data_IF_061378065119
#
_entry.id   IF_061378065119
#
_cell.length_a   1.000
_cell.length_b   1.000
_cell.length_c   1.000
_cell.angle_alpha   90.00
_cell.angle_beta   90.00
_cell.angle_gamma   90.00
#
_symmetry.space_group_name_H-M   'P 1'
#
loop_
_entity.id
_entity.type
_entity.pdbx_description
1 polymer ?
#
# COMPACT_ATOMS: atom_id res chain seq x y z
N UNK A 1 30.20 22.41 -4.07
CA UNK A 1 29.83 21.59 -3.24
C UNK A 1 30.89 20.60 -3.19
N UNK A 2 32.40 20.42 -2.60
CA UNK A 2 32.93 19.17 -1.49
C UNK A 2 32.17 17.94 -1.31
N UNK A 3 32.67 17.25 -2.00
CA UNK A 3 32.29 15.44 -2.20
C UNK A 3 32.35 15.21 -0.64
N UNK A 4 33.13 15.73 0.06
CA UNK A 4 32.70 14.93 1.63
C UNK A 4 31.54 15.48 2.07
N UNK A 5 31.06 17.28 2.12
CA UNK A 5 30.16 17.87 2.46
C UNK A 5 28.73 16.83 2.19
N UNK A 6 28.67 16.87 0.68
CA UNK A 6 27.89 15.92 -0.14
C UNK A 6 27.68 14.73 0.22
N UNK A 7 28.38 13.72 0.64
CA UNK A 7 28.36 12.73 1.41
C UNK A 7 27.80 12.74 2.58
N UNK A 8 28.15 13.37 3.36
CA UNK A 8 27.79 13.73 5.02
C UNK A 8 26.30 14.41 4.95
N UNK A 9 25.94 15.51 4.30
CA UNK A 9 24.97 15.23 3.88
C UNK A 9 23.58 14.35 3.56
N UNK A 10 24.24 13.72 2.70
CA UNK A 10 23.22 12.55 1.94
C UNK A 10 23.40 11.28 3.18
N UNK A 11 24.69 11.35 3.96
CA UNK A 11 24.28 10.73 5.44
C UNK A 11 23.29 10.86 6.26
N UNK A 12 23.22 11.76 6.94
CA UNK A 12 22.42 12.70 7.50
C UNK A 12 21.46 12.34 7.40
N UNK A 13 20.78 12.61 5.86
CA UNK A 13 19.69 12.06 5.23
C UNK A 13 19.14 11.30 5.39
N UNK A 14 20.29 10.35 5.52
CA UNK A 14 19.67 9.10 5.60
C UNK A 14 18.92 8.42 7.02
N UNK A 15 20.51 8.58 7.71
CA UNK A 15 20.33 8.43 9.30
C UNK A 15 19.01 8.79 9.91
N UNK A 16 18.63 10.75 9.22
CA UNK A 16 17.75 10.92 10.19
C UNK A 16 15.97 10.47 9.48
N UNK A 17 15.79 9.78 8.59
CA UNK A 17 15.40 8.65 7.98
C UNK A 17 15.07 7.42 9.04
N UNK A 18 15.99 7.21 9.96
CA UNK A 18 15.43 6.00 10.84
C UNK A 18 15.13 6.73 12.39
N UNK A 19 15.16 8.15 12.16
CA UNK A 19 14.95 8.32 13.58
C UNK A 19 13.37 8.73 13.99
N UNK A 20 12.98 8.47 15.29
CA UNK A 20 11.73 8.89 15.89
C UNK A 20 11.38 10.20 16.32
N UNK A 21 10.79 10.90 15.39
CA UNK A 21 10.23 12.35 15.52
C UNK A 21 9.12 12.73 16.45
N UNK A 22 8.56 13.89 16.82
CA UNK A 22 7.63 14.51 17.88
C UNK A 22 6.43 13.42 17.35
N UNK A 23 5.75 13.08 17.61
CA UNK A 23 4.22 12.70 17.79
C UNK A 23 3.50 13.96 16.67
N UNK A 24 2.74 13.05 15.72
CA UNK A 24 1.49 14.52 15.18
C UNK A 24 0.59 14.48 15.56
N UNK A 25 0.32 15.79 16.28
CA UNK A 25 -0.73 16.15 16.94
C UNK A 25 -1.19 16.95 14.90
N UNK A 26 -3.07 16.42 15.27
CA UNK A 26 -3.48 16.76 14.08
C UNK A 26 -4.38 18.10 14.26
N UNK A 27 -3.76 19.30 14.08
CA UNK A 27 -4.37 20.35 13.79
C UNK A 27 -5.78 20.40 12.53
N UNK A 28 -6.63 20.97 12.72
CA UNK A 28 -8.26 21.14 11.90
C UNK A 28 -7.70 21.30 10.41
N UNK A 29 -6.67 21.75 9.98
CA UNK A 29 -6.41 22.20 8.42
C UNK A 29 -5.31 20.56 8.37
N UNK A 30 -4.56 19.95 8.99
CA UNK A 30 -4.12 19.01 8.94
C UNK A 30 -4.87 17.44 8.45
N UNK A 31 -5.65 17.56 9.65
CA UNK A 31 -7.00 16.28 9.61
C UNK A 31 -7.88 16.83 8.33
N UNK A 32 -8.01 17.76 8.01
CA UNK A 32 -9.09 17.62 6.70
C UNK A 32 -8.43 17.81 5.21
N UNK A 33 -6.66 17.81 4.90
CA UNK A 33 -5.67 17.57 4.35
C UNK A 33 -5.53 15.54 4.35
N UNK A 34 -4.77 15.26 5.45
CA UNK A 34 -5.12 13.58 5.53
C UNK A 34 -6.10 12.84 5.28
N UNK A 35 -7.47 13.51 5.34
CA UNK A 35 -8.77 12.50 5.04
C UNK A 35 -9.43 13.37 3.68
N UNK A 36 -9.31 14.86 3.04
CA UNK A 36 -10.13 15.46 2.20
C UNK A 36 -9.03 15.45 0.76
N UNK A 37 -7.75 15.18 0.93
CA UNK A 37 -7.35 14.46 -0.38
C UNK A 37 -7.14 13.60 -0.93
N UNK A 38 -6.92 12.57 0.25
CA UNK A 38 -7.31 10.99 -0.39
C UNK A 38 -8.69 10.81 -0.79
N UNK A 39 -9.85 11.40 -0.41
CA UNK A 39 -11.31 11.72 -1.21
C UNK A 39 -11.21 11.86 -2.31
N UNK A 40 -10.66 13.57 -2.43
CA UNK A 40 -10.69 13.71 -4.07
C UNK A 40 -9.86 12.94 -4.62
N UNK A 41 -8.67 12.44 -4.33
CA UNK A 41 -7.86 11.35 -5.46
C UNK A 41 -8.59 10.24 -5.44
N UNK A 42 -8.84 9.58 -4.38
CA UNK A 42 -10.07 8.50 -4.85
C UNK A 42 -11.25 8.58 -5.28
N UNK A 43 -11.90 9.45 -5.65
CA UNK A 43 -13.22 9.95 -6.05
C UNK A 43 -13.12 10.68 -7.75
N UNK A 44 -11.92 11.12 -7.69
CA UNK A 44 -11.49 11.80 -9.07
C UNK A 44 -10.92 10.56 -9.92
N UNK A 45 -11.61 9.91 -11.07
CA UNK A 45 -11.51 9.27 -11.91
C UNK A 45 -10.10 9.43 -12.71
N UNK A 46 -9.85 10.41 -13.02
CA UNK A 46 -8.81 10.96 -14.01
C UNK A 46 -7.46 11.28 -12.85
N UNK A 47 -7.25 11.29 -11.72
CA UNK A 47 -6.80 10.80 -10.51
C UNK A 47 -6.07 9.50 -10.27
N UNK A 48 -7.20 9.28 -10.02
CA UNK A 48 -7.39 7.69 -9.73
C UNK A 48 -7.05 6.70 -11.04
N UNK A 49 -6.87 6.97 -11.85
CA UNK A 49 -5.95 6.31 -12.94
C UNK A 49 -4.54 5.96 -12.53
N UNK A 50 -3.97 6.81 -11.93
CA UNK A 50 -2.74 6.90 -11.99
C UNK A 50 -2.73 5.98 -10.02
N UNK A 51 -3.40 6.76 -9.42
CA UNK A 51 -3.06 6.58 -7.73
C UNK A 51 -3.47 4.98 -7.91
N UNK A 52 -4.71 4.26 -8.48
CA UNK A 52 -4.82 3.00 -8.58
C UNK A 52 -3.92 1.87 -9.07
N UNK A 53 -3.00 2.38 -10.10
CA UNK A 53 -1.89 1.46 -10.01
C UNK A 53 -1.27 1.21 -8.97
N UNK A 54 -0.77 2.25 -8.18
CA UNK A 54 0.17 2.22 -7.04
C UNK A 54 -0.42 1.65 -6.16
N UNK A 55 -2.13 1.38 -5.66
CA UNK A 55 -2.98 0.85 -5.08
C UNK A 55 -3.13 -0.70 -5.76
N UNK A 56 -2.90 -1.14 -6.69
CA UNK A 56 -2.63 -2.31 -7.92
C UNK A 56 -1.19 -3.24 -7.11
N UNK A 57 -0.45 -1.82 -7.22
CA UNK A 57 1.19 -2.58 -7.02
C UNK A 57 1.50 -2.98 -5.51
N UNK A 58 0.79 -2.02 -4.84
CA UNK A 58 0.84 -3.13 -3.45
C UNK A 58 -0.15 -4.27 -3.34
N UNK A 59 -1.05 -4.01 -4.12
CA UNK A 59 -1.67 -5.50 -4.28
C UNK A 59 -1.14 -7.01 -4.64
N UNK A 60 0.07 -6.45 -5.24
CA UNK A 60 0.14 -7.39 -6.37
C UNK A 60 1.95 -8.02 -5.24
N UNK A 61 2.27 -6.96 -4.45
CA UNK A 61 3.09 -6.98 -3.40
C UNK A 61 3.03 -7.51 -2.42
N UNK A 62 1.46 -7.72 -1.96
CA UNK A 62 0.78 -8.44 -1.12
C UNK A 62 0.88 -9.99 -0.97
N UNK A 63 0.48 -10.14 -2.86
CA UNK A 63 1.01 -11.74 -2.70
C UNK A 63 2.35 -11.90 -2.72
N UNK A 64 3.44 -11.21 -3.33
CA UNK A 64 4.38 -11.67 -3.17
C UNK A 64 4.92 -11.55 -2.03
N UNK A 65 5.05 -10.82 -1.12
CA UNK A 65 5.23 -10.90 0.38
C UNK A 65 4.76 -12.22 0.81
N UNK A 66 3.59 -12.85 0.80
CA UNK A 66 2.78 -13.80 1.36
C UNK A 66 3.53 -15.11 1.27
N UNK A 67 3.79 -14.63 -0.24
CA UNK A 67 4.18 -16.30 -0.96
C UNK A 67 5.87 -16.66 -0.41
N UNK A 68 6.46 -15.37 -0.19
CA UNK A 68 7.82 -15.44 0.29
C UNK A 68 7.74 -15.88 2.17
N UNK A 69 6.70 -15.82 3.15
CA UNK A 69 7.03 -15.79 4.01
C UNK A 69 6.33 -17.30 4.18
N UNK A 70 6.09 -17.64 3.38
CA UNK A 70 5.57 -19.52 2.97
C UNK A 70 6.43 -20.55 2.54
N UNK A 71 7.49 -19.73 2.22
CA UNK A 71 8.80 -20.40 1.10
C UNK A 71 8.35 -20.46 -0.35
N UNK A 72 7.49 -20.01 -1.13
CA UNK A 72 7.61 -20.03 -2.24
C UNK A 72 8.06 -19.13 -3.06
N UNK A 73 8.55 -19.31 -4.28
CA UNK A 73 9.80 -18.42 -4.84
C UNK A 73 8.89 -17.60 -5.51
N UNK A 74 9.46 -16.67 -6.06
CA UNK A 74 8.82 -15.29 -7.03
C UNK A 74 9.51 -14.89 -8.33
N UNK A 75 8.96 -15.74 -9.09
CA UNK A 75 9.49 -15.77 -10.38
C UNK A 75 9.52 -13.99 -11.05
N UNK A 76 8.13 -13.73 -11.14
CA UNK A 76 8.65 -12.57 -11.66
C UNK A 76 6.97 -12.02 -10.69
N UNK A 77 6.55 -10.31 -11.34
CA UNK A 77 5.53 -9.50 -10.97
C UNK A 77 5.64 -8.70 -12.11
N UNK A 78 4.18 -8.66 -13.11
CA UNK A 78 3.75 -8.08 -14.37
C UNK A 78 2.73 -6.89 -13.88
N UNK A 79 2.50 -6.05 -14.07
CA UNK A 79 1.75 -4.86 -13.59
C UNK A 79 1.16 -4.05 -14.88
N UNK A 80 -0.12 -4.22 -15.47
CA UNK A 80 -0.63 -3.09 -16.78
C UNK A 80 -1.27 -2.22 -16.63
N UNK A 81 -0.99 -0.92 -17.39
CA UNK A 81 -1.80 0.56 -17.31
C UNK A 81 -2.98 0.52 -16.88
N UNK A 82 -4.06 -1.15 -17.17
CA UNK A 82 -5.31 -1.03 -16.66
C UNK A 82 -5.48 -1.30 -15.59
N UNK A 83 -4.74 -1.63 -13.87
CA UNK A 83 -5.11 -1.89 -12.83
C UNK A 83 -5.09 -3.58 -12.69
N UNK A 84 -4.69 -4.02 -13.94
CA UNK A 84 -4.56 -5.71 -13.94
C UNK A 84 -2.54 -5.53 -13.48
N UNK A 85 -2.89 -6.75 -12.33
CA UNK A 85 -1.22 -6.97 -12.27
C UNK A 85 -1.68 -8.87 -11.77
N UNK A 86 -0.27 -9.32 -12.21
CA UNK A 86 -0.23 -11.02 -12.26
C UNK A 86 0.48 -10.57 -11.80
N UNK A 87 0.89 -11.94 -10.32
CA UNK A 87 2.31 -12.51 -10.00
C UNK A 87 2.07 -13.73 -10.35
N UNK A 88 3.75 -13.82 -11.06
CA UNK A 88 3.53 -15.52 -10.85
C UNK A 88 4.86 -15.92 -10.15
N UNK A 89 4.68 -17.36 -8.97
CA UNK A 89 4.92 -17.75 -7.81
C UNK A 89 4.93 -19.23 -8.27
N UNK A 90 6.27 -19.85 -7.96
CA UNK A 90 6.32 -21.42 -8.03
C UNK A 90 6.38 -22.07 -6.30
N UNK A 91 5.75 -23.00 -6.06
CA UNK A 91 5.17 -23.25 -5.01
C UNK A 91 4.59 -24.51 -4.57
N UNK A 92 4.56 -25.35 -3.68
CA UNK A 92 3.81 -26.06 -3.37
C UNK A 92 2.02 -25.60 -3.23
N UNK A 93 1.40 -26.07 -3.92
CA UNK A 93 -0.48 -26.60 -3.92
C UNK A 93 -0.42 -26.74 -2.49
N UNK A 94 -1.84 -25.52 -2.43
CA UNK A 94 -2.45 -25.84 -0.68
C UNK A 94 -2.34 -24.22 -0.14
N UNK A 95 -2.07 -24.57 0.83
CA UNK A 95 -2.47 -23.47 2.11
C UNK A 95 -1.07 -22.12 1.62
N UNK A 96 0.06 -22.52 1.55
CA UNK A 96 0.97 -21.83 0.66
C UNK A 96 0.47 -20.74 -0.61
N UNK A 97 -0.27 -21.18 -1.40
CA UNK A 97 -0.90 -20.29 -2.43
C UNK A 97 -1.87 -19.94 -2.04
N UNK A 98 -3.02 -20.21 -1.20
CA UNK A 98 -4.52 -19.42 -0.02
C UNK A 98 -3.54 -18.84 0.51
N UNK A 99 -2.79 -18.95 1.37
CA UNK A 99 -1.93 -17.61 2.04
C UNK A 99 -1.55 -16.62 0.90
N UNK A 100 -0.55 -16.74 0.26
CA UNK A 100 -0.47 -16.03 -1.32
C UNK A 100 -1.61 -15.16 -1.64
N UNK A 101 -2.58 -16.10 -1.85
CA UNK A 101 -3.96 -15.14 -2.81
C UNK A 101 -4.66 -14.33 -1.53
N UNK A 102 -4.54 -14.97 -0.36
CA UNK A 102 -5.75 -14.08 0.60
C UNK A 102 -4.92 -12.58 0.56
N UNK A 103 -3.73 -12.23 0.77
CA UNK A 103 -3.19 -11.24 1.10
C UNK A 103 -2.94 -10.32 -0.11
N UNK A 104 -3.20 -10.30 -1.19
CA UNK A 104 -3.75 -9.42 -2.10
C UNK A 104 -4.43 -8.08 -1.68
N UNK A 105 -5.96 -8.77 -1.74
CA UNK A 105 -6.80 -7.78 -1.29
C UNK A 105 -6.28 -6.82 0.46
N UNK A 106 -5.66 -7.60 1.15
CA UNK A 106 -5.79 -6.88 2.57
C UNK A 106 -4.62 -5.70 2.28
N UNK A 107 -3.48 -5.82 1.96
CA UNK A 107 -2.29 -5.60 1.55
C UNK A 107 -2.18 -3.83 1.65
N UNK A 108 -2.95 -3.89 0.57
CA UNK A 108 -3.06 -1.80 0.84
C UNK A 108 -3.78 -1.31 2.07
N UNK A 109 -4.69 -1.79 2.60
CA UNK A 109 -5.27 -1.30 3.83
C UNK A 109 -4.49 -2.14 4.94
N UNK A 110 -3.81 -2.74 5.15
CA UNK A 110 -2.68 -2.93 6.24
C UNK A 110 -1.40 -1.86 6.13
N UNK A 111 -0.63 -1.91 4.97
CA UNK A 111 0.06 -1.25 4.70
C UNK A 111 -0.16 0.31 4.95
N UNK A 112 -1.52 0.65 4.46
CA UNK A 112 -2.10 1.99 5.21
C UNK A 112 -2.44 2.57 6.36
N UNK A 113 -2.59 1.26 7.30
CA UNK A 113 -2.64 1.57 8.96
C UNK A 113 -1.90 1.44 9.44
N UNK A 114 -0.65 1.06 8.82
CA UNK A 114 1.26 0.63 9.07
C UNK A 114 1.76 1.92 9.29
N UNK A 115 1.55 2.91 7.77
CA UNK A 115 1.63 4.22 7.37
C UNK A 115 0.83 5.34 8.22
N UNK A 116 -0.36 4.90 8.50
CA UNK A 116 -1.30 5.99 9.23
C UNK A 116 -0.38 6.00 11.35
N UNK A 117 -0.08 4.80 11.42
CA UNK A 117 0.00 4.53 13.07
C UNK A 117 1.76 5.03 12.96
N UNK A 118 2.17 5.07 12.28
CA UNK A 118 4.02 5.65 11.87
C UNK A 118 4.28 6.89 12.01
N UNK A 119 2.87 7.79 11.19
CA UNK A 119 2.81 8.48 11.36
C UNK A 119 2.75 9.48 12.42
N UNK A 120 1.63 8.88 13.14
CA UNK A 120 1.02 8.97 14.31
C UNK A 120 1.86 9.73 15.66
N UNK A 121 2.65 8.53 15.25
CA UNK A 121 3.99 8.30 16.76
C UNK A 121 5.20 8.42 16.20
N UNK A 122 5.33 9.01 15.53
CA UNK A 122 6.76 9.86 15.12
C UNK A 122 7.58 8.98 14.09
N UNK A 123 7.19 7.99 13.79
CA UNK A 123 7.44 7.24 12.98
C UNK A 123 7.53 7.04 11.61
N UNK A 124 7.57 8.18 10.78
CA UNK A 124 6.83 8.45 9.39
C UNK A 124 8.00 8.89 8.78
N UNK A 125 9.53 8.63 8.92
CA UNK A 125 10.53 8.64 8.04
C UNK A 125 10.97 7.04 7.86
N UNK A 126 10.87 6.48 9.29
CA UNK A 126 10.96 5.33 8.94
C UNK A 126 10.30 4.29 8.34
N UNK A 127 9.26 4.64 8.26
CA UNK A 127 8.15 4.01 7.37
C UNK A 127 8.41 4.25 5.97
N UNK A 128 8.82 5.90 5.08
CA UNK A 128 9.13 5.80 4.24
C UNK A 128 10.70 5.37 4.04
N UNK A 129 11.83 4.70 4.44
CA UNK A 129 12.86 4.25 4.14
C UNK A 129 12.20 2.89 4.14
N UNK A 130 11.85 2.32 5.06
CA UNK A 130 11.58 0.96 4.60
C UNK A 130 10.40 0.61 3.45
N UNK A 131 9.40 1.56 3.11
CA UNK A 131 8.81 1.13 2.07
C UNK A 131 9.41 1.46 0.90
N UNK A 132 10.31 2.43 0.46
CA UNK A 132 11.72 2.64 -0.33
C UNK A 132 12.13 1.37 -0.92
N UNK A 133 12.44 0.72 0.73
CA UNK A 133 13.67 -0.27 0.35
C UNK A 133 12.92 -1.46 -0.03
N UNK A 134 11.50 -1.56 0.05
CA UNK A 134 10.41 -2.89 -0.53
C UNK A 134 10.70 -2.15 -1.63
N UNK A 135 10.13 -1.01 -2.41
CA UNK A 135 10.02 -1.10 -3.71
C UNK A 135 11.39 -0.95 -4.35
N UNK A 136 12.59 -1.06 -3.65
CA UNK A 136 13.46 -1.31 -4.44
C UNK A 136 13.79 -2.62 -4.62
N UNK A 137 13.57 -3.36 -3.70
CA UNK A 137 13.68 -5.03 -3.50
C UNK A 137 12.59 -5.26 -4.77
N UNK A 138 11.55 -4.92 -4.65
CA UNK A 138 10.39 -5.29 -5.74
C UNK A 138 10.76 -5.01 -7.25
N UNK A 139 11.27 -4.01 -7.57
CA UNK A 139 11.88 -4.17 -8.62
C UNK A 139 12.54 -4.88 -9.36
N UNK A 140 13.22 -5.54 -9.08
CA UNK A 140 14.28 -7.11 -8.92
C UNK A 140 12.97 -8.09 -9.68
N UNK A 141 11.96 -8.27 -8.92
CA UNK A 141 11.29 -8.73 -9.37
C UNK A 141 10.11 -8.33 -10.88
N UNK A 142 10.22 -6.91 -10.95
CA UNK A 142 9.12 -6.73 -12.06
C UNK A 142 9.99 -7.42 -13.06
N UNK A 143 9.38 -7.93 -13.96
CA UNK A 143 9.10 -8.53 -14.93
C UNK A 143 8.75 -7.78 -16.47
N UNK A 144 8.12 -6.89 -16.47
CA UNK A 144 7.44 -5.84 -17.53
C UNK A 144 7.85 -4.47 -16.92
N UNK A 145 7.76 -3.62 -18.69
CA UNK A 145 8.31 -2.06 -18.60
C UNK A 145 7.20 -1.22 -17.89
N UNK A 146 6.03 -1.53 -18.26
CA UNK A 146 4.65 -0.66 -17.38
C UNK A 146 4.56 -0.78 -15.50
N UNK A 147 5.00 -2.47 -15.20
CA UNK A 147 5.14 -2.39 -13.76
C UNK A 147 6.90 -1.20 -13.18
N UNK A 148 7.41 -1.74 -13.97
CA UNK A 148 9.47 -1.11 -13.86
C UNK A 148 8.95 0.85 -13.88
N UNK A 149 8.15 1.32 -15.26
CA UNK A 149 7.48 2.32 -15.07
C UNK A 149 7.13 3.35 -13.62
N UNK A 150 5.60 2.21 -13.11
CA UNK A 150 5.51 2.37 -11.67
C UNK A 150 5.84 2.96 -10.73
N UNK A 151 6.87 1.47 -10.60
CA UNK A 151 7.69 1.37 -9.52
C UNK A 151 8.63 2.54 -9.24
N UNK A 152 9.10 3.15 -11.00
CA UNK A 152 10.43 4.02 -10.69
C UNK A 152 9.72 5.65 -10.50
N UNK A 153 8.46 5.78 -11.39
CA UNK A 153 7.60 6.91 -11.01
C UNK A 153 7.08 6.92 -9.39
N UNK A 154 6.82 6.32 -8.35
CA UNK A 154 6.59 6.08 -7.35
C UNK A 154 7.95 6.27 -6.67
N UNK A 155 8.93 5.88 -6.58
CA UNK A 155 10.26 5.60 -6.05
C UNK A 155 10.42 6.91 -6.51
N UNK A 156 10.98 8.04 -7.67
CA UNK A 156 10.98 9.26 -7.74
C UNK A 156 10.05 10.24 -6.99
N UNK A 157 8.80 10.30 -7.08
CA UNK A 157 8.15 10.76 -6.43
C UNK A 157 7.88 10.91 -5.05
N UNK A 158 8.28 9.75 -4.38
CA UNK A 158 8.65 9.72 -2.87
C UNK A 158 9.91 10.10 -2.38
N UNK A 159 11.24 10.11 -3.37
CA UNK A 159 12.29 11.19 -3.37
C UNK A 159 11.95 12.39 -2.94
N UNK A 160 10.85 12.72 -3.86
CA UNK A 160 10.83 14.19 -4.45
C UNK A 160 9.93 15.17 -3.02
N UNK A 161 9.61 14.12 -2.63
CA UNK A 161 8.11 14.58 -1.27
C UNK A 161 9.43 14.56 0.07
N UNK A 162 9.89 13.58 0.08
CA UNK A 162 11.71 14.00 1.32
C UNK A 162 12.74 15.07 0.83
N UNK A 163 12.88 15.32 -0.55
CA UNK A 163 13.81 16.41 -0.53
C UNK A 163 13.25 17.97 -0.73
N UNK A 164 12.07 18.05 -0.82
CA UNK A 164 11.24 18.95 -1.38
C UNK A 164 10.33 19.73 0.47
N UNK A 165 9.76 18.55 0.77
CA UNK A 165 8.59 18.97 1.74
C UNK A 165 9.22 18.88 3.00
N UNK A 166 9.32 20.47 3.94
CA UNK A 166 9.52 20.16 5.56
C UNK A 166 9.25 19.12 5.70
N UNK A 167 10.28 18.71 6.80
CA UNK A 167 10.14 17.60 8.02
C UNK A 167 8.49 17.38 9.02
N UNK A 168 8.34 18.30 9.18
CA UNK A 168 6.82 18.81 9.97
C UNK A 168 5.51 18.01 8.83
N UNK A 169 5.82 18.28 7.38
CA UNK A 169 4.49 18.02 6.58
C UNK A 169 4.86 16.87 5.98
N UNK A 170 6.01 15.86 6.19
CA UNK A 170 6.43 14.18 6.13
C UNK A 170 5.26 13.55 6.72
N UNK A 171 5.00 13.49 8.12
CA UNK A 171 4.31 12.77 8.91
C UNK A 171 2.75 13.13 8.23
N UNK A 172 2.41 14.35 7.98
CA UNK A 172 1.05 14.80 7.46
C UNK A 172 0.80 14.25 6.11
N UNK A 173 1.64 13.73 5.55
CA UNK A 173 1.94 13.12 3.58
C UNK A 173 1.74 11.78 4.19
N UNK A 174 2.44 11.49 4.65
CA UNK A 174 2.40 9.84 5.35
C UNK A 174 1.32 9.45 5.71
N UNK A 175 0.68 10.13 6.62
CA UNK A 175 -0.94 10.00 6.96
C UNK A 175 -1.78 10.07 5.99
N UNK A 176 -1.58 11.09 5.10
CA UNK A 176 -2.04 11.23 3.92
C UNK A 176 -2.38 9.91 3.25
N UNK A 177 -1.10 9.36 2.67
CA UNK A 177 -0.74 8.11 1.71
C UNK A 177 -1.03 6.90 2.52
N UNK A 178 -1.01 6.33 3.75
CA UNK A 178 -1.35 5.88 4.18
C UNK A 178 -3.33 5.64 4.11
N UNK A 179 -4.07 7.30 4.29
CA UNK A 179 -5.39 7.22 4.20
C UNK A 179 -5.81 6.39 2.98
N UNK A 180 -4.87 6.95 1.35
CA UNK A 180 -5.52 6.91 0.42
C UNK A 180 -5.42 5.34 0.21
N UNK A 181 -4.59 4.53 0.54
CA UNK A 181 -4.48 3.03 0.49
C UNK A 181 -5.43 2.69 0.91
N UNK A 182 -5.80 2.74 2.16
CA UNK A 182 -7.22 2.37 3.17
C UNK A 182 -8.50 2.46 2.32
N UNK A 183 -8.50 3.98 1.66
CA UNK A 183 -9.83 3.88 1.28
C UNK A 183 -10.23 3.29 -0.16
N UNK A 184 -8.52 3.35 -0.91
CA UNK A 184 -7.82 2.62 -2.20
C UNK A 184 -8.52 1.27 -1.94
N UNK A 185 -7.73 0.59 -0.73
CA UNK A 185 -8.28 -0.77 0.08
C UNK A 185 -10.09 -1.11 -0.08
N UNK A 186 -10.56 0.04 0.48
CA UNK A 186 -12.26 -0.08 0.30
C UNK A 186 -12.92 0.19 -1.05
N UNK A 187 -12.28 0.67 -1.73
CA UNK A 187 -12.60 0.51 -3.49
C UNK A 187 -12.62 -0.56 -3.68
N UNK A 188 -11.87 -1.04 -4.13
CA UNK A 188 -11.44 -2.50 -4.47
C UNK A 188 -12.02 -3.40 -4.01
N UNK A 189 -12.42 -3.63 -2.30
CA UNK A 189 -13.10 -4.60 -2.12
C UNK A 189 -14.88 -4.23 -2.56
N UNK A 190 -14.93 -3.31 -2.62
CA UNK A 190 -16.50 -2.49 -3.53
C UNK A 190 -16.78 -2.93 -4.58
N UNK A 191 -15.24 -3.35 -5.27
CA UNK A 191 -14.95 -3.73 -6.63
C UNK A 191 -15.68 -5.14 -7.04
N UNK A 192 -14.75 -5.74 -5.99
CA UNK A 192 -15.06 -7.17 -6.21
C UNK A 192 -16.07 -7.76 -5.50
N UNK A 193 -16.83 -7.22 -4.89
CA UNK A 193 -18.15 -7.27 -4.24
C UNK A 193 -19.03 -7.41 -5.32
N UNK A 194 -19.09 -6.47 -6.28
CA UNK A 194 -20.27 -6.19 -7.19
C UNK A 194 -19.85 -6.95 -8.44
N UNK A 195 -18.71 -7.55 -8.26
CA UNK A 195 -18.22 -8.31 -9.75
C UNK A 195 -18.50 -9.42 -8.99
N UNK A 196 -19.03 -10.36 -7.82
CA UNK A 196 -19.35 -11.34 -7.71
C UNK A 196 -21.02 -11.27 -7.77
N UNK A 197 -21.60 -10.49 -7.07
CA UNK A 197 -22.86 -9.97 -7.12
C UNK A 197 -23.66 -9.99 -8.57
N UNK A 198 -23.15 -9.74 -9.26
CA UNK A 198 -23.47 -8.98 -10.82
C UNK A 198 -23.01 -10.56 -11.63
N UNK A 199 -22.02 -11.40 -11.01
CA UNK A 199 -21.97 -12.59 -11.99
C UNK A 199 -21.00 -12.41 -12.77
N UNK A 200 -20.48 -11.15 -13.00
CA UNK A 200 -19.30 -11.17 -14.17
C UNK A 200 -17.88 -11.10 -14.14
N UNK A 201 -17.24 -11.83 -14.77
CA UNK A 201 -16.01 -11.61 -14.90
C UNK A 201 -15.27 -12.13 -13.22
N UNK A 202 -16.05 -12.40 -13.04
CA UNK A 202 -15.84 -13.68 -11.39
C UNK A 202 -14.85 -14.37 -11.45
N UNK A 203 -14.14 -15.32 -13.06
CA UNK A 203 -13.13 -16.12 -12.48
C UNK A 203 -12.06 -15.11 -12.63
N UNK A 204 -11.72 -13.94 -12.59
CA UNK A 204 -10.73 -13.17 -12.53
C UNK A 204 -10.11 -12.80 -11.89
N UNK A 205 -11.06 -13.02 -10.68
CA UNK A 205 -11.07 -12.65 -8.90
C UNK A 205 -10.09 -13.37 -7.97
N UNK A 206 -9.32 -12.70 -7.32
CA UNK A 206 -8.59 -13.98 -6.49
C UNK A 206 -9.86 -14.64 -5.29
N UNK A 207 -10.87 -14.06 -4.94
CA UNK A 207 -11.68 -14.72 -3.88
C UNK A 207 -12.69 -16.10 -4.59
N UNK A 208 -12.18 -15.62 -6.37
CA UNK A 208 -12.85 -17.25 -7.18
C UNK A 208 -11.49 -17.85 -7.14
N UNK A 209 -9.93 -17.43 -7.81
CA UNK A 209 -9.41 -18.83 -7.33
C UNK A 209 -8.65 -19.08 -6.07
N UNK A 210 -8.82 -18.58 -4.94
CA UNK A 210 -9.24 -18.97 -3.58
C UNK A 210 -9.93 -20.28 -3.61
N UNK A 211 -11.34 -20.01 -4.09
CA UNK A 211 -12.33 -21.17 -3.77
C UNK A 211 -12.19 -22.33 -4.75
N UNK A 212 -11.47 -22.40 -5.79
CA UNK A 212 -11.08 -23.09 -6.08
C UNK A 212 -9.50 -23.86 -6.00
N UNK A 213 -8.85 -23.36 -5.20
CA UNK A 213 -7.44 -23.38 -4.81
C UNK A 213 -7.86 -23.79 -3.10
N UNK A 214 -8.94 -23.76 -2.44
CA UNK A 214 -8.80 -24.33 -0.86
C UNK A 214 -10.06 -25.23 -0.86
N UNK A 215 -11.62 -25.65 -1.69
CA UNK A 215 -12.22 -25.87 -1.79
C UNK A 215 -13.59 -25.05 -0.41
N UNK A 216 -12.77 -23.84 -0.11
CA UNK A 216 -13.81 -22.98 0.77
C UNK A 216 -14.76 -21.94 -0.52
N UNK A 217 -15.61 -21.61 -0.25
CA UNK A 217 -16.73 -20.99 -0.70
C UNK A 217 -16.13 -19.22 -1.35
N UNK A 218 -16.16 -19.05 -2.51
CA UNK A 218 -15.60 -17.44 -2.63
C UNK A 218 -16.29 -16.66 -1.58
N UNK A 219 -17.30 -16.78 -0.99
CA UNK A 219 -18.22 -15.82 -0.62
C UNK A 219 -17.50 -15.63 1.14
N UNK A 220 -16.92 -16.98 1.63
CA UNK A 220 -16.21 -16.84 2.96
C UNK A 220 -14.94 -15.82 2.62
N UNK A 221 -13.98 -15.88 1.66
CA UNK A 221 -12.92 -15.46 1.32
C UNK A 221 -13.60 -13.73 0.84
N UNK A 222 -14.34 -13.42 0.00
CA UNK A 222 -14.92 -12.06 0.41
C UNK A 222 -15.12 -11.15 1.97
N UNK A 223 -15.63 -12.38 3.23
CA UNK A 223 -16.31 -11.68 4.41
C UNK A 223 -15.01 -11.59 4.82
N UNK A 224 -13.54 -12.71 4.59
CA UNK A 224 -12.74 -12.49 5.24
C UNK A 224 -11.65 -11.14 4.96
N UNK A 225 -12.09 -10.49 3.51
CA UNK A 225 -11.20 -9.79 3.49
C UNK A 225 -12.21 -8.36 3.62
N UNK A 226 -13.21 -8.46 3.99
CA UNK A 226 -14.25 -7.21 4.58
C UNK A 226 -14.18 -7.29 5.96
N UNK A 227 -13.32 -8.53 6.57
CA UNK A 227 -13.18 -8.51 7.80
C UNK A 227 -11.73 -7.30 8.10
N UNK A 228 -10.44 -8.01 7.84
CA UNK A 228 -9.64 -7.65 7.76
C UNK A 228 -9.52 -6.03 6.92
N UNK A 229 -10.10 -5.52 6.04
CA UNK A 229 -10.30 -4.62 5.37
C UNK A 229 -10.91 -3.11 6.19
N UNK A 230 -11.81 -3.60 6.80
CA UNK A 230 -12.94 -2.98 7.48
C UNK A 230 -11.87 -2.89 9.25
N UNK A 231 -11.61 -4.08 9.65
CA UNK A 231 -10.49 -3.36 10.94
C UNK A 231 -9.46 -2.36 10.54
N UNK A 232 -8.87 -2.74 9.17
CA UNK A 232 -8.08 -1.71 9.26
C UNK A 232 -8.38 -0.18 8.97
N UNK A 233 -9.63 -0.33 8.14
CA UNK A 233 -10.29 1.19 8.30
C UNK A 233 -11.07 2.07 9.05
N UNK A 234 -11.58 0.92 9.91
CA UNK A 234 -12.13 1.46 11.77
C UNK A 234 -10.95 2.20 12.55
N UNK A 235 -10.12 1.12 12.57
CA UNK A 235 -8.44 1.71 13.52
C UNK A 235 -7.60 2.60 13.00
N UNK A 236 -7.60 3.23 11.37
CA UNK A 236 -7.17 4.04 10.94
C UNK A 236 -7.92 5.19 11.47
N UNK A 237 -9.42 5.50 11.44
CA UNK A 237 -9.98 6.61 11.68
C UNK A 237 -10.29 6.62 13.07
N UNK A 238 -9.97 5.75 14.06
CA UNK A 238 -10.01 5.97 15.46
C UNK A 238 -8.54 6.64 15.53
N UNK A 239 -7.63 6.11 15.09
CA UNK A 239 -5.83 6.62 15.51
C UNK A 239 -5.71 8.03 14.95
N UNK A 240 -7.00 8.44 13.68
CA UNK A 240 -6.95 9.87 13.08
C UNK A 240 -7.64 10.72 14.37
N UNK A 241 -7.99 10.41 14.50
CA UNK A 241 -9.54 10.94 15.84
C UNK A 241 -8.79 11.18 16.67
N UNK A 242 -8.15 10.22 17.02
CA UNK A 242 -7.45 10.42 18.98
C UNK A 242 -6.00 11.15 18.60
N UNK A 243 -5.70 11.69 17.38
CA UNK A 243 -4.62 12.98 17.17
C UNK A 243 -5.26 13.73 16.65
N UNK A 244 -6.43 13.65 16.40
CA UNK A 244 -6.88 15.04 16.65
C UNK A 244 -7.42 15.84 17.83
N UNK A 245 -7.86 15.03 18.38
CA UNK A 245 -8.48 15.26 19.60
C UNK A 245 -7.60 15.88 20.89
N UNK A 246 -6.30 15.21 20.55
CA UNK A 246 -5.09 15.91 21.28
C UNK A 246 -4.35 16.81 20.76
N UNK A 247 -4.96 17.47 19.98
CA UNK A 247 -4.13 18.74 19.20
C UNK A 247 -4.70 19.69 19.87
#
# INVERSE_FOLDING_TARGET
>A
MDLKQGVATWWDAITSGFGRQDDLELGVVQLLMVIGIPLIVTLTPAVWRFFGLFVTFVHELGHAFAALMTGRVVKGISLNFDHSGQMNSFGRVGFSATWSGFWGYPAPGVLGLVLITSAIHGWAPLALSIGALILLVALIFIRNLAGAAIAVVTAVAAQLVVVFLPVEWIAVFVAGLGTALVIGSLKDLVKVIRVHTRRRHVQQSDAFILSQGSSVPAGIWLTLFTLVIGFCALTSAYILYSAATMA
#
